data_IF_085765075078
#
_entry.id   IF_085765075078
#
_cell.length_a   1.000
_cell.length_b   1.000
_cell.length_c   1.000
_cell.angle_alpha   90.00
_cell.angle_beta   90.00
_cell.angle_gamma   90.00
#
_symmetry.space_group_name_H-M   'P 1'
#
loop_
_entity.id
_entity.type
_entity.pdbx_description
1 polymer ?
#
# COMPACT_ATOMS: atom_id res chain seq x y z
N UNK A 1 9.71 2.97 -11.95
CA UNK A 1 9.48 3.41 -10.25
C UNK A 1 9.76 4.41 -9.84
N UNK A 2 9.00 5.17 -9.08
CA UNK A 2 9.78 6.92 -8.76
C UNK A 2 10.23 6.64 -7.77
N UNK A 3 11.49 6.67 -7.61
CA UNK A 3 12.55 6.17 -6.57
C UNK A 3 13.15 7.61 -6.01
N UNK A 4 13.51 9.08 -6.61
CA UNK A 4 13.42 9.67 -5.84
C UNK A 4 12.90 11.09 -5.80
N UNK A 5 13.39 11.83 -4.46
CA UNK A 5 12.33 12.50 -4.22
C UNK A 5 12.23 13.56 -5.26
N UNK A 6 12.73 14.19 -6.11
CA UNK A 6 12.88 14.71 -7.20
C UNK A 6 11.86 14.49 -8.44
N UNK A 7 11.62 13.22 -9.06
CA UNK A 7 10.57 12.87 -9.32
C UNK A 7 9.61 12.80 -8.76
N UNK A 8 9.17 12.76 -7.78
CA UNK A 8 8.05 12.30 -6.97
C UNK A 8 7.71 13.70 -6.83
N UNK A 9 8.35 15.29 -6.41
CA UNK A 9 7.71 16.27 -6.37
C UNK A 9 7.35 16.76 -7.85
N UNK A 10 7.69 16.36 -8.82
CA UNK A 10 7.28 16.69 -10.18
C UNK A 10 5.76 16.71 -10.48
N UNK A 11 5.97 15.02 -10.45
CA UNK A 11 4.38 15.07 -10.35
C UNK A 11 3.60 15.26 -8.95
N UNK A 12 3.85 15.41 -8.09
CA UNK A 12 3.28 16.23 -7.21
C UNK A 12 2.56 17.18 -7.70
N UNK A 13 2.87 17.81 -8.54
CA UNK A 13 2.37 19.29 -9.43
C UNK A 13 1.20 18.74 -9.84
N UNK A 14 0.74 17.38 -10.53
CA UNK A 14 -0.36 17.08 -10.97
C UNK A 14 -0.94 15.73 -10.22
N UNK A 15 -1.02 15.38 -9.37
CA UNK A 15 -1.56 14.34 -8.48
C UNK A 15 -1.39 14.34 -7.06
N UNK A 16 -1.99 13.99 -6.33
CA UNK A 16 -1.63 14.34 -5.01
C UNK A 16 -0.73 12.47 -4.68
N UNK A 17 -1.41 11.63 -5.30
CA UNK A 17 -0.35 10.16 -5.25
C UNK A 17 -0.60 9.80 -6.78
N UNK A 18 0.67 8.64 -6.06
CA UNK A 18 0.85 7.76 -7.60
C UNK A 18 0.88 6.03 -6.91
N UNK A 19 -0.27 5.86 -7.99
CA UNK A 19 -0.36 3.76 -7.48
C UNK A 19 -0.18 3.20 -8.65
N UNK A 20 0.34 1.80 -8.35
CA UNK A 20 0.49 0.86 -10.33
C UNK A 20 -0.83 -0.06 -9.72
N UNK A 21 -1.72 -0.57 -9.15
CA UNK A 21 -2.74 -1.59 -8.83
C UNK A 21 -3.68 -0.87 -9.37
N UNK A 22 -4.41 -0.14 -8.88
CA UNK A 22 -5.97 0.50 -8.51
C UNK A 22 -6.64 0.73 -9.25
N UNK A 23 -5.79 0.81 -11.22
CA UNK A 23 -6.39 1.68 -12.43
C UNK A 23 -6.80 -0.40 -12.71
N UNK A 24 -6.30 -1.17 -12.68
CA UNK A 24 -6.18 -2.34 -13.44
C UNK A 24 -7.65 -2.82 -12.58
N UNK A 25 -7.64 -3.09 -10.99
CA UNK A 25 -8.44 -3.95 -10.08
C UNK A 25 -9.66 -3.12 -10.30
N UNK A 26 -9.65 -1.89 -10.76
CA UNK A 26 -10.81 -1.22 -10.26
C UNK A 26 -11.13 -0.90 -11.72
N UNK A 27 -10.92 -1.10 -12.69
CA UNK A 27 -11.70 -1.64 -13.75
C UNK A 27 -12.07 -2.68 -13.84
N UNK A 28 -11.44 -3.56 -13.85
CA UNK A 28 -11.96 -5.60 -13.50
C UNK A 28 -13.68 -5.23 -12.61
N UNK A 29 -13.32 -4.45 -11.38
CA UNK A 29 -14.89 -4.19 -11.35
C UNK A 29 -15.62 -3.87 -11.99
N UNK A 30 -15.16 -2.87 -12.87
CA UNK A 30 -16.16 -1.49 -13.02
C UNK A 30 -17.13 -2.81 -14.27
N UNK A 31 -15.97 -3.27 -15.61
CA UNK A 31 -16.60 -4.21 -16.18
C UNK A 31 -17.35 -5.35 -16.17
N UNK A 32 -17.40 -6.06 -14.43
CA UNK A 32 -17.78 -6.97 -13.98
C UNK A 32 -19.91 -5.97 -13.47
N UNK A 33 -19.31 -4.65 -13.01
CA UNK A 33 -20.55 -4.13 -12.31
C UNK A 33 -20.62 -4.36 -10.94
N UNK A 34 -19.50 -4.96 -10.21
CA UNK A 34 -19.38 -4.50 -8.99
C UNK A 34 -18.91 -3.17 -8.28
N UNK A 35 -19.50 -3.23 -7.24
CA UNK A 35 -18.97 -1.80 -6.35
C UNK A 35 -17.66 -2.08 -5.87
N UNK A 36 -16.96 -0.88 -6.38
CA UNK A 36 -15.38 -0.92 -5.71
C UNK A 36 -14.81 0.37 -5.37
N UNK A 37 -14.07 0.35 -4.21
CA UNK A 37 -13.40 1.89 -3.68
C UNK A 37 -11.63 1.20 -3.80
N UNK A 38 -11.36 2.09 -3.82
CA UNK A 38 -9.75 1.96 -3.73
C UNK A 38 -9.50 2.91 -2.75
N UNK A 39 -8.85 2.45 -1.63
CA UNK A 39 -8.41 3.10 -0.47
C UNK A 39 -6.92 3.43 -0.36
N UNK A 40 -6.19 4.42 -0.46
CA UNK A 40 -4.81 5.02 -0.48
C UNK A 40 -4.53 5.66 1.09
N UNK A 41 -3.30 4.56 1.40
CA UNK A 41 -2.61 4.40 2.65
C UNK A 41 -0.82 5.21 2.33
N UNK A 42 -0.03 6.37 2.39
CA UNK A 42 1.06 6.36 1.89
C UNK A 42 2.02 6.24 2.92
N UNK A 43 3.19 5.63 3.19
CA UNK A 43 4.13 5.41 3.73
C UNK A 43 5.37 6.39 3.33
N UNK A 44 5.49 6.58 2.10
CA UNK A 44 6.50 7.35 1.53
C UNK A 44 6.20 8.72 1.10
N UNK A 45 6.51 9.49 1.56
CA UNK A 45 6.01 11.05 0.67
C UNK A 45 6.86 11.40 -0.12
N UNK A 46 6.05 12.57 -1.01
CA UNK A 46 6.54 12.92 -1.73
C UNK A 46 7.96 13.60 -2.08
N UNK A 47 8.38 14.07 -0.60
CA UNK A 47 9.92 14.70 -0.45
C UNK A 47 11.24 13.43 0.07
N UNK A 48 10.67 12.26 0.03
CA UNK A 48 11.49 11.08 1.03
C UNK A 48 12.28 9.87 -0.50
N UNK A 49 12.97 9.96 -0.46
CA UNK A 49 13.97 8.69 -1.76
C UNK A 49 13.59 7.14 -0.55
N UNK A 50 13.04 6.55 -1.54
CA UNK A 50 13.37 5.01 -1.35
C UNK A 50 14.33 4.63 -0.59
N UNK A 51 14.94 4.21 -0.07
CA UNK A 51 15.99 3.59 1.24
C UNK A 51 16.83 2.74 0.39
N UNK A 52 16.56 2.23 -0.09
CA UNK A 52 16.89 0.90 -0.86
C UNK A 52 16.35 0.07 -3.08
N UNK A 53 17.68 -0.20 -2.91
CA UNK A 53 17.53 -0.93 -3.94
C UNK A 53 16.17 -2.06 -4.14
N UNK A 54 15.46 -1.58 -4.28
CA UNK A 54 13.83 -2.64 -4.66
C UNK A 54 13.90 -3.38 -5.19
N UNK A 55 14.73 -4.02 -6.46
CA UNK A 55 14.71 -5.06 -7.05
C UNK A 55 15.73 -5.89 -6.40
N UNK A 56 16.74 -5.46 -5.48
CA UNK A 56 17.62 -6.46 -4.52
C UNK A 56 16.64 -6.93 -3.34
N UNK A 57 15.92 -5.74 -3.02
CA UNK A 57 14.94 -6.29 -1.47
C UNK A 57 13.60 -6.67 -1.96
N UNK A 58 13.00 -6.92 -3.21
CA UNK A 58 11.84 -7.99 -3.26
C UNK A 58 12.30 -8.74 -3.86
N UNK A 59 11.38 -10.10 -3.33
CA UNK A 59 10.58 -11.29 -4.39
C UNK A 59 10.34 -11.06 -6.05
N UNK A 60 9.87 -11.82 -6.30
CA UNK A 60 8.87 -11.42 -7.54
C UNK A 60 6.95 -11.16 -6.92
N UNK A 61 7.39 -11.96 -5.89
CA UNK A 61 6.07 -11.57 -5.09
C UNK A 61 5.91 -10.26 -4.98
N UNK A 62 6.76 -8.94 -4.64
CA UNK A 62 6.80 -7.81 -3.72
C UNK A 62 6.97 -8.25 -2.33
N UNK A 63 7.38 -9.53 -1.71
CA UNK A 63 7.88 -9.95 -0.08
C UNK A 63 9.64 -9.45 -0.09
N UNK A 64 9.61 -8.71 1.23
CA UNK A 64 10.73 -8.18 1.75
C UNK A 64 12.08 -9.82 1.66
N UNK A 65 12.97 -9.17 0.99
CA UNK A 65 14.29 -10.19 1.39
C UNK A 65 15.13 -10.04 2.35
N UNK A 66 14.88 -10.12 3.68
CA UNK A 66 15.81 -9.70 4.90
C UNK A 66 17.35 -9.80 4.61
N UNK A 67 17.85 -11.01 3.94
CA UNK A 67 19.23 -11.22 4.04
C UNK A 67 19.61 -9.95 2.41
N UNK A 68 18.60 -9.58 1.71
CA UNK A 68 18.84 -8.05 0.78
C UNK A 68 19.32 -7.25 1.47
N UNK A 69 18.31 -6.95 2.48
CA UNK A 69 18.38 -5.79 2.65
C UNK A 69 19.54 -5.77 3.97
N UNK A 70 19.87 -6.72 4.96
CA UNK A 70 21.27 -6.85 5.48
C UNK A 70 22.31 -6.21 4.52
N UNK A 71 22.46 -7.31 3.38
CA UNK A 71 23.51 -7.26 2.44
C UNK A 71 23.82 -5.66 1.95
N UNK A 72 22.58 -5.16 2.05
CA UNK A 72 22.39 -3.50 1.24
C UNK A 72 23.12 -2.91 2.30
N UNK A 73 22.31 -2.80 3.17
CA UNK A 73 22.82 -2.05 4.32
C UNK A 73 24.32 -2.19 4.64
N UNK A 74 25.07 -3.13 5.07
CA UNK A 74 26.13 -3.43 5.07
C UNK A 74 26.84 -2.89 3.97
N UNK A 75 27.08 -2.13 2.84
CA UNK A 75 27.25 -1.40 1.79
C UNK A 75 26.98 0.32 2.08
N UNK A 76 26.23 0.46 2.66
CA UNK A 76 25.51 1.83 2.57
C UNK A 76 24.95 2.06 3.96
N UNK A 77 25.54 2.01 4.88
CA UNK A 77 25.02 2.56 6.16
C UNK A 77 24.64 3.57 6.49
N UNK A 78 24.66 4.66 5.54
CA UNK A 78 23.67 6.02 5.74
C UNK A 78 22.31 5.74 5.60
N UNK A 79 22.06 4.90 4.71
CA UNK A 79 20.89 4.09 4.45
C UNK A 79 19.83 4.09 5.27
N UNK A 80 20.51 3.39 6.91
CA UNK A 80 19.67 2.72 8.05
C UNK A 80 18.38 3.72 8.57
N UNK A 81 19.07 5.00 8.69
CA UNK A 81 18.31 6.17 9.23
C UNK A 81 17.01 6.27 7.94
N UNK A 82 16.67 6.40 7.19
CA UNK A 82 15.88 6.54 5.73
C UNK A 82 15.10 4.85 5.90
N UNK A 83 15.66 4.16 6.51
CA UNK A 83 14.63 2.82 6.37
C UNK A 83 13.79 2.47 7.61
N UNK A 84 14.14 2.94 8.62
CA UNK A 84 14.05 2.99 9.80
C UNK A 84 12.82 4.02 9.77
N UNK A 85 12.72 5.25 9.18
CA UNK A 85 11.70 6.79 8.98
C UNK A 85 11.00 5.89 7.71
N UNK A 86 11.40 4.70 7.20
CA UNK A 86 9.99 4.25 6.34
C UNK A 86 9.15 3.54 6.94
N UNK A 87 10.03 2.79 7.99
CA UNK A 87 9.52 1.79 8.85
C UNK A 87 8.34 1.84 9.39
N UNK A 88 8.44 3.45 10.20
CA UNK A 88 7.79 3.99 11.13
C UNK A 88 6.67 4.30 10.23
N UNK A 89 6.62 5.37 9.14
CA UNK A 89 5.42 5.55 8.47
C UNK A 89 4.79 4.36 8.15
N UNK A 90 5.15 3.49 7.37
CA UNK A 90 4.41 2.22 7.39
C UNK A 90 3.63 1.60 8.16
N UNK A 91 4.28 1.78 9.26
CA UNK A 91 3.74 1.50 10.55
C UNK A 91 2.58 2.06 10.99
N UNK A 92 2.61 3.47 10.98
CA UNK A 92 1.48 4.25 11.05
C UNK A 92 0.42 4.67 9.62
N UNK A 93 1.26 4.40 8.76
CA UNK A 93 0.19 4.06 7.60
C UNK A 93 -0.95 2.60 7.93
N UNK A 94 -0.26 1.63 8.71
CA UNK A 94 -1.09 0.27 8.57
C UNK A 94 -1.88 0.25 10.17
N UNK A 95 -1.35 1.06 10.81
CA UNK A 95 -2.48 1.67 12.28
C UNK A 95 -3.65 2.53 11.57
N UNK A 96 -3.26 3.70 10.46
CA UNK A 96 -4.43 4.66 10.30
C UNK A 96 -5.14 3.71 9.13
N UNK A 97 -5.01 2.67 8.54
CA UNK A 97 -5.81 1.46 7.75
C UNK A 97 -6.73 0.69 8.13
N UNK A 98 -5.92 0.10 9.78
CA UNK A 98 -6.62 -0.58 10.12
C UNK A 98 -7.82 0.06 11.14
N UNK A 99 -7.58 1.08 11.47
CA UNK A 99 -8.42 1.95 12.41
C UNK A 99 -9.56 2.53 11.53
N UNK A 100 -9.42 3.04 10.02
CA UNK A 100 -10.28 3.45 9.05
C UNK A 100 -11.30 2.56 8.75
N UNK A 101 -10.45 0.71 8.26
CA UNK A 101 -11.29 -0.28 8.05
C UNK A 101 -12.27 -0.88 8.97
N UNK A 102 -12.07 -0.87 10.70
CA UNK A 102 -12.61 -1.14 11.68
C UNK A 102 -13.86 -0.38 11.23
N UNK A 103 -14.03 0.93 11.54
CA UNK A 103 -15.27 1.86 11.39
C UNK A 103 -15.90 1.97 10.34
N UNK A 104 -15.36 2.17 8.78
CA UNK A 104 -15.89 1.63 7.49
C UNK A 104 -16.68 0.47 7.26
N UNK A 105 -15.81 -0.85 8.11
CA UNK A 105 -16.76 -2.06 7.96
C UNK A 105 -18.12 -2.15 8.27
N UNK A 106 -18.08 -1.75 10.05
CA UNK A 106 -18.79 -1.26 10.66
C UNK A 106 -20.32 -0.23 9.99
N UNK A 107 -19.90 1.14 9.72
CA UNK A 107 -20.51 1.33 8.92
C UNK A 107 -21.82 0.87 7.89
N UNK A 108 -20.65 -0.26 7.37
CA UNK A 108 -21.72 -0.45 5.64
C UNK A 108 -22.21 -1.86 6.25
N UNK A 109 -22.09 -3.04 7.38
CA UNK A 109 -22.83 -3.65 8.19
C UNK A 109 -24.01 -2.99 8.65
N UNK A 110 -23.89 -1.76 9.38
CA UNK A 110 -25.19 -1.13 9.77
C UNK A 110 -26.16 -0.93 8.51
N UNK A 111 -25.60 0.05 7.47
CA UNK A 111 -26.73 0.50 6.24
C UNK A 111 -27.40 -0.61 5.55
N UNK A 112 -26.44 -2.00 5.37
CA UNK A 112 -27.28 -3.08 5.02
C UNK A 112 -27.69 -3.96 6.18
N UNK A 113 -28.50 -4.68 6.48
CA UNK A 113 -29.11 -5.62 7.17
C UNK A 113 -29.42 -6.71 6.57
N UNK A 114 -27.92 -6.84 5.95
CA UNK A 114 -27.45 -8.16 5.06
C UNK A 114 -26.40 -8.38 4.62
N UNK A 115 -25.41 -7.57 5.08
CA UNK A 115 -24.18 -7.76 4.12
C UNK A 115 -22.96 -8.71 5.29
N UNK A 116 -22.44 -9.88 5.14
CA UNK A 116 -22.07 -10.27 3.84
C UNK A 116 -23.23 -10.83 3.45
N UNK A 117 -22.68 -10.79 1.69
CA UNK A 117 -23.94 -11.05 0.59
C UNK A 117 -23.99 -12.88 1.05
N UNK A 118 -24.64 -13.66 0.62
CA UNK A 118 -25.13 -14.83 0.84
C UNK A 118 -23.99 -15.90 0.29
N UNK A 119 -23.39 -15.38 -0.76
CA UNK A 119 -22.04 -16.15 -1.26
C UNK A 119 -20.67 -16.04 -0.91
N UNK A 120 -20.66 -14.88 -0.02
CA UNK A 120 -19.56 -14.99 0.82
C UNK A 120 -19.31 -15.73 2.19
N UNK A 121 -20.87 -15.92 2.54
CA UNK A 121 -21.21 -16.21 3.71
C UNK A 121 -21.18 -18.10 3.14
N UNK A 122 -21.84 -18.43 2.71
CA UNK A 122 -21.21 -19.80 2.16
C UNK A 122 -19.83 -19.86 1.97
N UNK A 123 -18.77 -19.29 0.89
CA UNK A 123 -17.53 -19.38 0.98
C UNK A 123 -16.80 -19.74 2.08
N UNK A 124 -17.31 -18.92 3.52
CA UNK A 124 -16.25 -18.88 4.64
C UNK A 124 -16.44 -20.30 5.65
N UNK A 125 -17.68 -21.17 5.58
CA UNK A 125 -18.47 -22.55 5.71
C UNK A 125 -17.88 -23.76 4.89
N UNK A 126 -17.04 -23.76 4.55
CA UNK A 126 -16.28 -24.79 3.40
C UNK A 126 -14.39 -24.32 3.86
#
# INVERSE_FOLDING_TARGET
MLCTAAEKKHLGSAADAVDMESFATLSAALRNNLPALALRVVSDRCDEELPVDIDRTLDERGRVKIGGVVKYLASHPLQLPALIRLGRHSRTAAEALAQFLETFIQELSSREQGWPPRELQEAAAQ
#
